data_IF_515350628919
#
_entry.id   IF_515350628919
#
_cell.length_a   1.000
_cell.length_b   1.000
_cell.length_c   1.000
_cell.angle_alpha   90.00
_cell.angle_beta   90.00
_cell.angle_gamma   90.00
#
_symmetry.space_group_name_H-M   'P 1'
#
loop_
_entity.id
_entity.type
_entity.pdbx_description
1 polymer ?
#
# COMPACT_ATOMS: atom_id res chain seq x y z
N UNK A 1 -0.53 -44.15 -50.01
CA UNK A 1 -0.16 -43.41 -48.54
C UNK A 1 -1.03 -41.82 -48.86
N UNK A 2 -1.47 -41.33 -48.52
CA UNK A 2 -1.98 -40.03 -48.74
C UNK A 2 -3.15 -39.39 -47.87
N UNK A 3 -2.31 -38.97 -46.86
CA UNK A 3 -2.59 -38.35 -45.53
C UNK A 3 -1.94 -37.00 -45.03
N UNK A 4 -0.68 -36.38 -45.79
CA UNK A 4 -0.46 -35.60 -44.95
C UNK A 4 -0.23 -33.96 -45.93
N UNK A 5 -1.47 -33.42 -46.67
CA UNK A 5 -1.81 -32.59 -47.63
C UNK A 5 -2.14 -31.37 -46.77
N UNK A 6 -2.55 -31.44 -45.66
CA UNK A 6 -3.44 -29.95 -44.91
C UNK A 6 -2.48 -30.19 -43.67
N UNK A 7 -1.54 -30.62 -43.46
CA UNK A 7 -1.15 -30.20 -41.81
C UNK A 7 -0.64 -28.93 -41.40
N UNK A 8 0.14 -28.29 -42.86
CA UNK A 8 0.71 -27.26 -42.55
C UNK A 8 0.00 -26.37 -42.59
N UNK A 9 -1.54 -26.31 -43.16
CA UNK A 9 -2.47 -25.16 -42.95
C UNK A 9 -3.18 -24.99 -41.42
N UNK A 10 -3.20 -26.31 -40.73
CA UNK A 10 -3.65 -26.43 -39.49
C UNK A 10 -2.28 -25.80 -38.85
N UNK A 11 -1.13 -25.72 -39.01
CA UNK A 11 -0.23 -25.43 -38.11
C UNK A 11 0.11 -24.27 -38.31
N UNK A 12 -0.15 -23.23 -39.57
CA UNK A 12 0.24 -21.75 -39.37
C UNK A 12 -1.07 -21.30 -39.19
N UNK A 13 -2.64 -21.76 -39.10
CA UNK A 13 -3.48 -21.19 -38.10
C UNK A 13 -3.54 -21.32 -37.09
N UNK A 14 -3.06 -22.30 -36.46
CA UNK A 14 -2.68 -22.75 -34.65
C UNK A 14 -1.48 -21.71 -34.41
N UNK A 15 -0.56 -21.33 -34.99
CA UNK A 15 0.21 -20.78 -34.84
C UNK A 15 -0.20 -18.84 -34.95
N UNK A 16 -0.74 -18.78 -35.94
CA UNK A 16 -1.11 -17.26 -36.21
C UNK A 16 -2.54 -17.11 -34.80
N UNK A 17 -3.04 -18.21 -33.96
CA UNK A 17 -3.76 -17.97 -33.61
C UNK A 17 -3.21 -17.30 -32.05
N UNK A 18 -2.30 -18.40 -31.70
CA UNK A 18 -1.39 -17.77 -30.53
C UNK A 18 -0.52 -17.08 -30.69
N UNK A 19 -0.49 -16.23 -31.66
CA UNK A 19 1.03 -14.95 -31.76
C UNK A 19 -0.58 -14.30 -31.60
N UNK A 20 -1.78 -14.08 -31.98
CA UNK A 20 -2.41 -13.35 -31.80
C UNK A 20 -3.36 -12.92 -30.62
N UNK A 21 -2.80 -14.15 -29.91
CA UNK A 21 -3.65 -14.25 -28.47
C UNK A 21 -2.81 -13.72 -27.73
N UNK A 22 -1.47 -14.12 -27.89
CA UNK A 22 0.01 -13.63 -27.08
C UNK A 22 0.08 -11.94 -27.22
N UNK A 23 -0.27 -11.43 -28.06
CA UNK A 23 0.05 -10.09 -28.77
C UNK A 23 -1.18 -9.27 -27.94
N UNK A 24 -2.26 -9.89 -28.26
CA UNK A 24 -3.59 -9.39 -26.92
C UNK A 24 -3.66 -9.21 -25.97
N UNK A 25 -2.90 -10.24 -25.40
CA UNK A 25 -3.07 -10.83 -23.97
C UNK A 25 -1.56 -9.66 -23.19
N UNK A 26 -0.72 -9.88 -24.21
CA UNK A 26 0.48 -8.99 -24.00
C UNK A 26 0.28 -7.29 -23.98
N UNK A 27 -0.56 -7.18 -24.75
CA UNK A 27 -0.79 -5.69 -24.58
C UNK A 27 -1.36 -5.17 -23.73
N UNK A 28 -2.47 -5.86 -23.46
CA UNK A 28 -3.87 -5.65 -22.06
C UNK A 28 -2.55 -5.48 -21.01
N UNK A 29 -1.88 -6.47 -20.88
CA UNK A 29 -0.98 -6.88 -19.51
C UNK A 29 -0.14 -5.55 -19.24
N UNK A 30 0.42 -4.92 -20.59
CA UNK A 30 1.76 -4.11 -20.50
C UNK A 30 0.87 -2.54 -20.54
N UNK A 31 -0.12 -2.34 -20.87
CA UNK A 31 -0.73 -1.24 -20.45
C UNK A 31 -1.67 -0.91 -19.16
N UNK A 32 -1.88 -2.39 -18.50
CA UNK A 32 -2.56 -2.55 -17.34
C UNK A 32 -1.28 -1.92 -16.16
N UNK A 33 -0.11 -2.71 -16.71
CA UNK A 33 1.13 -2.26 -15.76
C UNK A 33 1.38 -0.96 -15.88
N UNK A 34 1.30 -0.46 -17.05
CA UNK A 34 1.70 1.20 -17.26
C UNK A 34 0.22 2.21 -17.04
N UNK A 35 -0.65 1.69 -16.84
CA UNK A 35 -1.70 3.00 -16.76
C UNK A 35 -1.37 3.84 -16.16
N UNK A 36 -2.11 4.91 -16.55
CA UNK A 36 -2.20 6.18 -15.83
C UNK A 36 -2.89 6.02 -14.42
N UNK A 37 -3.67 5.05 -14.08
CA UNK A 37 -4.22 4.48 -13.22
C UNK A 37 -3.65 3.80 -12.25
N UNK A 38 -2.43 2.74 -12.84
CA UNK A 38 -1.74 1.81 -12.00
C UNK A 38 -0.52 3.13 -11.94
N UNK A 39 0.25 3.53 -12.24
CA UNK A 39 1.12 4.61 -12.34
C UNK A 39 1.21 5.67 -11.87
N UNK A 40 0.08 6.47 -11.62
CA UNK A 40 -0.47 7.68 -11.78
C UNK A 40 -0.26 8.36 -12.84
N UNK A 41 -1.20 9.73 -12.71
CA UNK A 41 -0.92 10.39 -14.43
C UNK A 41 -0.03 11.35 -13.87
N UNK A 42 1.23 11.61 -15.15
CA UNK A 42 1.93 12.98 -15.45
C UNK A 42 0.83 14.33 -15.06
N UNK A 43 1.62 14.71 -13.90
CA UNK A 43 1.20 16.45 -13.83
C UNK A 43 2.14 16.81 -14.91
N UNK A 44 1.61 17.89 -15.36
CA UNK A 44 2.38 18.78 -16.59
C UNK A 44 3.12 19.96 -15.59
N UNK A 45 2.63 20.53 -13.97
CA UNK A 45 2.68 21.55 -13.35
C UNK A 45 3.55 20.58 -12.53
N UNK A 46 4.23 19.66 -12.52
CA UNK A 46 4.49 18.85 -11.20
C UNK A 46 5.80 19.50 -11.03
N UNK A 47 6.66 20.53 -11.26
CA UNK A 47 7.64 21.16 -10.78
C UNK A 47 7.56 22.47 -10.14
N UNK A 48 6.08 22.72 -10.40
CA UNK A 48 5.31 24.02 -10.15
C UNK A 48 4.91 23.84 -8.63
N UNK A 49 4.20 22.69 -8.14
CA UNK A 49 3.64 22.28 -7.29
C UNK A 49 4.39 22.66 -5.95
N UNK A 50 4.08 23.12 -4.87
CA UNK A 50 5.21 23.75 -4.03
C UNK A 50 3.84 23.53 -2.68
N UNK A 51 3.87 21.99 -2.21
CA UNK A 51 3.21 21.74 -0.96
C UNK A 51 3.63 22.70 -0.03
N UNK A 52 2.72 23.86 0.07
CA UNK A 52 2.90 24.70 0.90
C UNK A 52 2.30 24.58 2.55
N UNK A 53 1.46 23.21 2.69
CA UNK A 53 0.46 22.94 4.21
C UNK A 53 1.83 22.23 4.83
N UNK A 54 2.86 21.40 4.20
CA UNK A 54 3.83 20.46 4.91
C UNK A 54 5.28 21.46 4.83
N UNK A 55 5.90 21.45 6.06
CA UNK A 55 7.41 21.85 6.04
C UNK A 55 8.23 20.65 5.19
N UNK A 56 9.11 21.02 4.13
CA UNK A 56 9.82 19.73 3.67
C UNK A 56 10.30 18.52 4.28
N UNK A 57 10.60 19.05 5.46
CA UNK A 57 10.73 17.99 6.52
C UNK A 57 10.00 17.00 7.46
N UNK A 58 8.70 17.52 7.37
CA UNK A 58 7.84 16.81 8.38
C UNK A 58 7.57 15.19 7.96
N UNK A 59 8.05 14.63 8.89
CA UNK A 59 7.46 13.07 8.46
C UNK A 59 6.48 12.88 9.27
N UNK A 60 5.27 11.81 8.68
CA UNK A 60 4.03 11.72 9.48
C UNK A 60 4.58 11.06 10.77
N UNK A 61 3.30 10.99 11.29
CA UNK A 61 3.55 10.52 12.81
C UNK A 61 2.21 9.29 12.94
N UNK A 62 2.51 8.25 13.36
CA UNK A 62 1.72 7.49 13.43
C UNK A 62 1.59 7.02 15.11
N UNK A 63 0.52 6.77 15.88
CA UNK A 63 -0.20 6.24 16.82
C UNK A 63 -1.37 5.93 16.78
N UNK A 64 -1.32 4.76 18.18
CA UNK A 64 -2.87 4.20 18.17
C UNK A 64 -3.63 5.26 19.14
N UNK A 65 -4.94 5.24 18.92
CA UNK A 65 -5.73 5.77 19.65
C UNK A 65 -6.74 4.44 20.29
N UNK A 66 -7.76 4.74 21.45
CA UNK A 66 -9.30 4.95 21.65
C UNK A 66 -10.04 5.35 21.07
N UNK A 67 -10.98 4.08 20.38
CA UNK A 67 -12.45 4.83 19.79
C UNK A 67 -13.09 6.32 19.78
N UNK A 68 -12.58 6.86 20.94
CA UNK A 68 -12.59 8.16 20.89
C UNK A 68 -11.86 9.01 20.10
N UNK A 69 -11.15 8.54 19.50
CA UNK A 69 -9.98 9.25 18.70
C UNK A 69 -9.50 10.48 19.29
N UNK A 70 -9.31 10.87 20.68
CA UNK A 70 -8.67 11.41 21.77
C UNK A 70 -7.59 10.93 22.28
N UNK A 71 -7.49 9.97 23.38
CA UNK A 71 -6.73 9.14 23.95
C UNK A 71 -6.12 8.20 23.20
N UNK A 72 -4.67 8.70 23.24
CA UNK A 72 -3.38 7.97 22.93
C UNK A 72 -3.41 6.95 23.70
N UNK A 73 -2.94 5.60 23.44
CA UNK A 73 -2.61 4.18 23.69
C UNK A 73 -1.97 3.36 23.63
N UNK A 74 -1.37 3.81 22.29
CA UNK A 74 0.16 3.44 21.94
C UNK A 74 0.88 3.93 21.22
N UNK A 75 2.01 3.82 20.47
CA UNK A 75 2.83 4.03 19.42
C UNK A 75 3.70 3.08 18.92
N UNK A 76 4.29 3.15 17.62
CA UNK A 76 5.65 2.29 17.52
C UNK A 76 6.61 2.52 18.02
N UNK A 77 7.42 1.24 17.86
CA UNK A 77 8.83 1.64 18.14
C UNK A 77 9.89 2.44 17.33
N UNK A 78 10.83 2.72 18.24
CA UNK A 78 11.74 3.40 17.41
C UNK A 78 13.40 2.40 16.68
N UNK A 79 13.54 3.02 15.84
CA UNK A 79 15.21 2.60 15.53
C UNK A 79 16.34 2.95 16.22
N UNK A 80 17.12 2.82 16.15
CA UNK A 80 18.23 3.49 16.93
C UNK A 80 18.78 4.98 16.31
N UNK A 81 18.27 4.90 14.89
CA UNK A 81 17.75 6.28 14.07
C UNK A 81 16.80 6.97 14.55
N UNK A 82 15.96 6.61 15.42
CA UNK A 82 15.21 7.65 15.80
C UNK A 82 13.55 7.23 14.93
N UNK A 83 14.27 6.27 13.74
CA UNK A 83 12.91 5.99 13.09
C UNK A 83 11.54 5.60 13.56
N UNK A 84 10.65 5.35 12.70
CA UNK A 84 9.75 4.78 13.51
C UNK A 84 9.78 2.91 12.88
N UNK A 85 9.95 1.97 14.26
CA UNK A 85 9.61 0.50 13.75
C UNK A 85 8.30 -0.05 13.84
N UNK A 86 7.89 -0.09 12.67
CA UNK A 86 7.05 -0.30 12.13
C UNK A 86 6.18 -1.52 12.22
N UNK A 87 7.17 -2.53 12.44
CA UNK A 87 7.16 -3.74 13.16
C UNK A 87 6.90 -4.01 14.52
N UNK A 88 7.21 -2.86 15.44
CA UNK A 88 7.20 -3.31 16.76
C UNK A 88 5.85 -1.70 17.14
N UNK A 89 5.28 -2.07 18.46
CA UNK A 89 4.42 -1.03 19.14
C UNK A 89 4.84 -1.22 20.43
N UNK A 90 5.14 -0.03 20.98
CA UNK A 90 5.15 0.11 22.51
C UNK A 90 3.64 0.66 23.09
N UNK A 91 3.03 -0.54 23.61
CA UNK A 91 1.73 -0.24 24.79
C UNK A 91 1.72 -0.59 26.21
N UNK A 92 1.34 0.18 26.86
CA UNK A 92 1.64 -0.01 28.50
C UNK A 92 2.98 0.15 28.42
N UNK A 93 4.41 0.74 27.89
CA UNK A 93 5.67 0.36 28.66
C UNK A 93 6.23 -0.96 28.18
N UNK A 94 5.89 -1.74 27.41
CA UNK A 94 6.03 -3.09 26.77
C UNK A 94 6.38 -2.86 25.28
N UNK A 95 6.96 -3.51 24.77
CA UNK A 95 6.67 -3.23 23.40
C UNK A 95 6.98 -4.81 23.17
N UNK A 96 5.78 -5.02 22.18
CA UNK A 96 5.31 -6.14 21.40
C UNK A 96 5.50 -5.78 19.92
N UNK A 97 5.67 -7.11 19.02
CA UNK A 97 5.24 -7.13 17.64
C UNK A 97 4.08 -6.26 16.76
N UNK A 98 3.64 -6.05 15.80
CA UNK A 98 2.97 -5.39 15.29
C UNK A 98 1.34 -6.37 15.17
N UNK A 99 1.48 -7.42 15.43
CA UNK A 99 0.39 -8.16 14.81
C UNK A 99 -0.10 -8.75 16.37
N UNK A 100 1.25 -9.00 17.06
CA UNK A 100 0.94 -9.57 18.70
C UNK A 100 0.00 -8.31 19.28
N UNK A 101 0.58 -7.15 19.09
CA UNK A 101 -0.26 -5.90 19.77
C UNK A 101 -2.00 -5.82 19.65
N UNK A 102 -2.34 -6.30 18.78
CA UNK A 102 -3.57 -5.72 18.50
C UNK A 102 -4.47 -6.98 19.26
N UNK A 103 -3.75 -8.79 19.24
CA UNK A 103 -4.68 -9.46 20.10
C UNK A 103 -4.51 -8.97 21.29
N UNK A 104 -3.80 -8.81 21.91
CA UNK A 104 -3.03 -8.20 23.72
C UNK A 104 -4.29 -7.36 23.99
N UNK A 105 -4.42 -5.74 22.95
CA UNK A 105 -5.09 -4.40 22.76
C UNK A 105 -6.49 -5.48 22.76
N UNK A 106 -6.76 -6.14 21.95
CA UNK A 106 -8.46 -6.62 21.69
C UNK A 106 -8.71 -7.58 23.10
N UNK A 107 -7.87 -8.15 23.26
CA UNK A 107 -8.19 -9.27 24.71
C UNK A 107 -8.36 -8.07 26.01
N UNK A 108 -7.92 -7.04 26.41
CA UNK A 108 -7.85 -6.11 27.41
C UNK A 108 -9.39 -5.66 27.44
N UNK A 109 -9.40 -4.67 25.95
CA UNK A 109 -10.38 -3.43 25.79
C UNK A 109 -11.62 -4.14 25.50
N UNK A 110 -11.75 -5.70 24.74
CA UNK A 110 -13.03 -5.93 23.74
C UNK A 110 -13.13 -5.24 22.23
N UNK A 111 -12.22 -4.07 22.21
CA UNK A 111 -12.50 -3.74 20.62
C UNK A 111 -10.89 -3.48 19.99
N UNK A 112 -10.40 -3.41 18.59
CA UNK A 112 -9.68 -2.86 18.33
C UNK A 112 -8.99 -1.40 18.38
N UNK A 113 -7.98 -0.78 18.36
CA UNK A 113 -7.33 -0.02 18.66
C UNK A 113 -7.66 1.13 17.03
N UNK A 114 -7.65 2.64 16.87
CA UNK A 114 -7.86 3.53 15.78
C UNK A 114 -6.03 3.86 15.51
N UNK A 115 -5.60 3.60 14.29
CA UNK A 115 -4.75 4.11 13.74
C UNK A 115 -4.58 5.60 13.73
N UNK A 116 -4.12 6.61 14.05
CA UNK A 116 -4.17 8.17 13.58
C UNK A 116 -2.51 8.23 12.97
N UNK A 117 -2.82 8.63 11.74
CA UNK A 117 -1.74 9.06 10.81
C UNK A 117 -1.71 10.93 10.89
N UNK A 118 -0.89 11.29 11.57
CA UNK A 118 -1.02 12.73 11.06
C UNK A 118 0.20 13.00 10.42
N UNK A 119 0.15 14.39 9.59
CA UNK A 119 0.69 14.99 8.54
C UNK A 119 0.59 16.19 7.99
N UNK A 120 1.41 17.38 8.67
CA UNK A 120 1.24 18.32 8.88
C UNK A 120 -0.02 18.77 9.13
N UNK A 121 -1.00 19.53 8.70
CA UNK A 121 -2.31 20.01 9.52
C UNK A 121 -3.15 19.07 8.90
N UNK A 122 -3.11 17.49 8.59
CA UNK A 122 -3.74 16.12 8.06
C UNK A 122 -3.34 14.75 8.74
N UNK A 123 -4.89 14.82 9.16
CA UNK A 123 -5.24 13.88 10.38
C UNK A 123 -6.19 12.42 9.30
N UNK A 124 -5.41 11.02 9.74
CA UNK A 124 -6.30 10.43 8.95
C UNK A 124 -6.20 9.25 9.88
N UNK A 125 -7.82 8.89 9.81
CA UNK A 125 -8.19 7.81 11.01
C UNK A 125 -8.34 6.29 10.24
N UNK A 126 -7.23 4.89 10.43
CA UNK A 126 -8.08 3.57 10.63
C UNK A 126 -8.31 3.06 11.10
N UNK A 127 -9.36 3.22 10.98
CA UNK A 127 -10.21 2.04 11.82
C UNK A 127 -10.09 0.70 11.28
N UNK A 128 -9.88 0.24 9.86
CA UNK A 128 -9.80 -1.02 9.34
C UNK A 128 -8.33 -1.16 8.99
N UNK A 129 -7.55 -1.82 9.91
CA UNK A 129 -5.96 -2.42 10.94
C UNK A 129 -5.69 -2.85 9.65
N UNK A 130 -6.54 -4.46 9.35
CA UNK A 130 -6.42 -5.82 8.72
C UNK A 130 -6.37 -5.19 7.23
N UNK A 131 -6.99 -3.74 6.81
CA UNK A 131 -7.65 -3.82 5.31
C UNK A 131 -5.81 -3.32 4.64
N UNK A 132 -5.22 -2.33 5.41
CA UNK A 132 -4.00 -1.35 4.79
C UNK A 132 -2.58 -0.94 5.78
N UNK A 133 -2.12 -1.99 5.51
CA UNK A 133 -0.75 -2.27 6.34
C UNK A 133 -0.09 -0.39 6.74
N UNK A 134 0.29 0.03 7.82
CA UNK A 134 0.69 1.29 7.71
C UNK A 134 1.78 1.87 6.94
N UNK A 135 2.50 0.80 6.12
CA UNK A 135 4.00 1.55 5.09
C UNK A 135 3.11 1.64 4.02
N UNK A 136 1.61 1.20 3.46
CA UNK A 136 1.67 1.20 2.42
C UNK A 136 0.71 2.78 2.30
N UNK A 137 0.40 3.13 3.75
CA UNK A 137 0.26 4.73 3.57
C UNK A 137 1.00 5.36 4.35
N UNK A 138 2.29 4.98 4.64
CA UNK A 138 2.67 5.79 4.75
C UNK A 138 3.99 6.37 3.18
N UNK A 139 3.89 5.59 2.31
CA UNK A 139 4.56 5.58 0.65
C UNK A 139 3.64 6.80 -0.06
N UNK A 140 2.00 6.74 0.31
CA UNK A 140 1.18 7.67 -0.29
C UNK A 140 1.16 8.83 0.28
N UNK A 141 1.43 8.55 2.09
CA UNK A 141 1.51 10.50 2.61
C UNK A 141 2.69 10.98 2.00
N UNK A 142 3.96 10.71 1.12
CA UNK A 142 4.79 11.30 0.86
C UNK A 142 5.05 11.46 -0.71
N UNK A 143 3.81 11.97 -0.83
CA UNK A 143 3.15 12.36 -2.03
C UNK A 143 4.27 14.08 -2.65
#
# INVERSE_FOLDING_TARGET
>A
MAKVKHVYKYLIAAVSFLVAGGVSLGAVKLYSDNSSQTKGALNPAENELVNVFLAKDSSPELKFLLQDKKTSVASFGKYQDGQDNLDRVTYNGRSYEYEDFFNVFYLQNGFLPVLEISYGSFKFYNEYLEAVPPHEFLKFAQW
#
